data_IF_370534603293
#
_entry.id   IF_370534603293
#
_cell.length_a   1.000
_cell.length_b   1.000
_cell.length_c   1.000
_cell.angle_alpha   90.00
_cell.angle_beta   90.00
_cell.angle_gamma   90.00
#
_symmetry.space_group_name_H-M   'P 1'
#
loop_
_entity.id
_entity.type
_entity.pdbx_description
1 polymer ?
#
# COMPACT_ATOMS: atom_id res chain seq x y z
N UNK A 1 -7.33 30.07 -23.33
CA UNK A 1 -6.94 30.83 -21.93
C UNK A 1 -7.08 32.41 -22.70
N UNK A 2 -7.69 33.35 -21.91
CA UNK A 2 -7.94 34.81 -22.52
C UNK A 2 -6.75 35.29 -21.88
N UNK A 3 -5.84 36.03 -22.55
CA UNK A 3 -4.80 36.78 -22.55
C UNK A 3 -5.33 38.09 -21.85
N UNK A 4 -5.92 38.63 -20.74
CA UNK A 4 -6.46 39.59 -20.39
C UNK A 4 -5.45 41.13 -19.80
N UNK A 5 -4.38 40.86 -19.58
CA UNK A 5 -3.17 41.70 -19.42
C UNK A 5 -1.96 41.29 -19.64
N UNK A 6 -1.18 40.58 -20.94
CA UNK A 6 -0.53 40.03 -21.45
C UNK A 6 0.39 41.57 -21.84
N UNK A 7 0.02 42.62 -22.21
CA UNK A 7 0.78 43.65 -22.82
C UNK A 7 1.09 44.81 -21.83
N UNK A 8 0.68 44.37 -20.55
CA UNK A 8 1.10 45.14 -19.17
C UNK A 8 1.91 44.60 -17.62
N UNK A 9 2.12 43.10 -18.28
CA UNK A 9 2.97 42.23 -17.46
C UNK A 9 3.03 40.75 -18.38
N UNK A 10 4.50 40.31 -18.33
CA UNK A 10 4.73 39.41 -19.11
C UNK A 10 5.61 38.27 -18.12
N UNK A 11 5.40 38.74 -16.70
CA UNK A 11 5.60 37.12 -16.09
C UNK A 11 4.73 36.93 -14.53
N UNK A 12 4.39 35.78 -13.67
CA UNK A 12 3.07 36.08 -12.93
C UNK A 12 4.07 36.70 -11.80
N UNK A 13 5.50 36.22 -11.60
CA UNK A 13 6.46 37.49 -10.68
C UNK A 13 6.22 39.03 -10.69
N UNK A 14 6.21 39.40 -11.82
CA UNK A 14 5.60 40.55 -12.38
C UNK A 14 4.25 41.15 -11.89
N UNK A 15 2.96 40.02 -12.14
CA UNK A 15 1.91 40.06 -11.80
C UNK A 15 1.97 40.35 -9.92
N UNK A 16 2.55 39.31 -9.43
CA UNK A 16 2.12 39.36 -8.12
C UNK A 16 2.81 40.72 -7.34
N UNK A 17 4.06 41.11 -8.01
CA UNK A 17 4.97 41.95 -7.12
C UNK A 17 3.67 43.46 -7.73
N UNK A 18 3.47 43.62 -8.93
CA UNK A 18 3.27 44.63 -9.76
C UNK A 18 1.39 45.20 -8.61
N UNK A 19 0.81 44.14 -7.95
CA UNK A 19 -0.56 44.22 -6.92
C UNK A 19 0.17 43.68 -5.87
N UNK A 20 1.06 43.52 -5.39
CA UNK A 20 1.68 44.15 -3.72
C UNK A 20 0.86 42.73 -3.24
N UNK A 21 0.87 41.23 -3.86
CA UNK A 21 0.49 40.30 -3.94
C UNK A 21 1.10 39.40 -2.69
N UNK A 22 1.11 39.12 -1.47
CA UNK A 22 2.42 37.96 -0.88
C UNK A 22 1.52 36.94 -0.55
N UNK A 23 1.05 36.09 -1.90
CA UNK A 23 0.50 34.59 -1.30
C UNK A 23 1.96 33.21 -2.39
N UNK A 24 3.05 33.35 -1.69
CA UNK A 24 3.47 32.22 -1.97
C UNK A 24 3.02 30.86 -2.48
N UNK A 25 1.81 30.25 -1.70
CA UNK A 25 1.03 29.21 -1.91
C UNK A 25 0.63 29.37 -3.14
N UNK A 26 -0.19 30.71 -3.56
CA UNK A 26 -0.62 30.31 -4.62
C UNK A 26 0.16 30.46 -5.73
N UNK A 27 1.04 31.25 -5.71
CA UNK A 27 2.36 31.21 -6.67
C UNK A 27 2.85 30.12 -6.84
N UNK A 28 3.23 29.59 -6.08
CA UNK A 28 3.15 27.79 -6.07
C UNK A 28 2.74 26.84 -7.12
N UNK A 29 1.66 27.27 -6.59
CA UNK A 29 0.19 26.51 -7.35
C UNK A 29 0.33 26.76 -9.00
N UNK A 30 0.47 28.02 -8.96
CA UNK A 30 -0.15 27.96 -10.50
C UNK A 30 1.10 27.83 -11.05
N UNK A 31 2.40 27.89 -10.45
CA UNK A 31 3.76 27.52 -11.03
C UNK A 31 3.60 25.50 -11.36
N UNK A 32 3.00 25.26 -10.57
CA UNK A 32 3.26 23.81 -10.59
C UNK A 32 1.77 22.83 -11.44
N UNK A 33 0.92 23.65 -11.78
CA UNK A 33 0.07 23.88 -12.77
C UNK A 33 -1.44 22.73 -12.46
N UNK A 34 -0.96 21.45 -11.78
CA UNK A 34 -1.76 20.46 -11.88
C UNK A 34 -2.68 21.18 -10.14
N UNK A 35 -4.07 20.55 -10.48
CA UNK A 35 -4.81 20.74 -8.65
C UNK A 35 -4.38 20.21 -7.42
N UNK A 36 -4.62 20.61 -6.67
CA UNK A 36 -3.94 20.53 -5.12
C UNK A 36 -4.23 18.84 -4.60
N UNK A 37 -5.18 18.48 -5.19
CA UNK A 37 -5.56 17.33 -4.88
C UNK A 37 -4.70 15.97 -5.61
N UNK A 38 -3.81 16.79 -6.68
CA UNK A 38 -2.64 15.88 -7.38
C UNK A 38 -1.69 16.16 -6.68
N UNK A 39 -1.03 17.27 -6.75
CA UNK A 39 0.10 17.52 -6.11
C UNK A 39 0.35 16.66 -4.15
N UNK A 40 -0.93 16.73 -3.66
CA UNK A 40 -1.21 16.70 -2.42
C UNK A 40 -2.45 15.81 -2.11
N UNK A 41 -2.74 14.50 -3.17
CA UNK A 41 -3.57 13.46 -3.48
C UNK A 41 -2.86 12.78 -1.77
N UNK A 42 -3.75 12.71 -1.08
CA UNK A 42 -3.42 11.44 0.51
C UNK A 42 -2.73 10.29 -0.91
N UNK A 43 -1.32 9.82 0.00
CA UNK A 43 -1.17 8.53 -1.15
C UNK A 43 -1.91 7.33 -1.05
N UNK A 44 -3.21 7.10 -0.30
CA UNK A 44 -3.85 6.71 -0.70
C UNK A 44 -5.19 7.47 -1.37
N UNK A 45 -5.09 7.27 -2.82
CA UNK A 45 -6.42 7.21 -3.83
C UNK A 45 -7.38 6.29 -3.75
N UNK A 46 -8.52 6.24 -4.52
CA UNK A 46 -9.70 5.34 -4.31
C UNK A 46 -9.07 3.87 -4.25
N UNK A 47 -7.92 3.78 -5.49
CA UNK A 47 -7.17 2.53 -5.60
C UNK A 47 -6.35 1.91 -4.10
N UNK A 48 -6.49 2.91 -3.08
CA UNK A 48 -5.27 2.10 -2.24
C UNK A 48 -6.03 1.50 -1.35
N UNK A 49 -7.51 2.27 -1.26
CA UNK A 49 -8.72 1.97 -0.13
C UNK A 49 -9.17 0.20 -0.98
N UNK A 50 -9.01 0.15 -2.24
CA UNK A 50 -9.58 -0.85 -2.91
C UNK A 50 -8.53 -2.37 -2.32
N UNK A 51 -6.97 -1.68 -2.58
CA UNK A 51 -6.31 -2.64 -2.55
C UNK A 51 -6.14 -3.02 -1.23
N UNK A 52 -6.19 -2.15 0.16
CA UNK A 52 -6.22 -2.95 1.30
C UNK A 52 -7.31 -3.00 1.33
N UNK A 53 -8.33 -3.11 1.29
CA UNK A 53 -9.76 -4.31 1.01
C UNK A 53 -9.54 -5.88 0.71
N UNK A 54 -8.75 -5.56 -0.65
CA UNK A 54 -8.24 -6.93 -1.31
C UNK A 54 -7.61 -7.46 -0.49
N UNK A 55 -6.30 -7.02 -0.06
CA UNK A 55 -5.38 -7.77 1.28
C UNK A 55 -6.13 -8.05 2.20
N UNK A 56 -6.64 -7.12 2.75
CA UNK A 56 -7.61 -7.63 3.77
C UNK A 56 -8.16 -8.82 4.41
N UNK A 57 -8.83 -8.92 2.76
CA UNK A 57 -9.63 -10.21 2.75
C UNK A 57 -8.66 -11.44 2.23
N UNK A 58 -7.61 -11.21 1.41
CA UNK A 58 -6.78 -11.97 1.32
C UNK A 58 -6.21 -12.77 2.69
N UNK A 59 -5.71 -11.68 3.62
CA UNK A 59 -5.65 -12.35 5.30
C UNK A 59 -6.70 -13.39 5.52
N UNK A 60 -7.84 -12.64 5.66
CA UNK A 60 -8.68 -13.54 6.35
C UNK A 60 -9.18 -14.63 5.61
N UNK A 61 -9.15 -14.71 4.04
CA UNK A 61 -9.41 -16.06 3.68
C UNK A 61 -8.02 -16.92 4.08
N UNK A 62 -7.10 -16.82 3.53
CA UNK A 62 -5.84 -17.76 4.23
C UNK A 62 -5.57 -18.44 5.24
N UNK A 63 -5.75 -17.70 6.64
CA UNK A 63 -6.38 -17.57 8.11
C UNK A 63 -7.60 -18.84 7.94
N UNK A 64 -8.47 -18.56 7.52
CA UNK A 64 -9.55 -19.76 7.19
C UNK A 64 -9.20 -20.73 7.01
N UNK A 65 -8.59 -21.28 6.03
CA UNK A 65 -8.12 -21.86 5.13
C UNK A 65 -7.51 -22.91 6.17
N UNK A 66 -6.58 -22.38 6.92
CA UNK A 66 -6.02 -22.85 8.02
C UNK A 66 -6.29 -23.65 8.56
N UNK A 67 -7.39 -22.69 9.20
CA UNK A 67 -7.81 -22.85 10.67
C UNK A 67 -9.36 -24.44 10.37
N UNK A 68 -9.94 -24.07 8.75
CA UNK A 68 -10.40 -25.24 8.18
C UNK A 68 -9.95 -26.30 8.16
N UNK A 69 -8.32 -26.61 8.43
CA UNK A 69 -6.93 -27.76 8.48
C UNK A 69 -7.13 -28.09 6.98
N UNK A 70 -7.50 -26.78 6.34
CA UNK A 70 -6.71 -27.08 4.59
C UNK A 70 -4.93 -26.78 4.78
N UNK A 71 -4.02 -28.06 4.17
CA UNK A 71 -2.72 -28.04 4.89
C UNK A 71 -1.96 -28.51 3.33
N UNK A 72 -2.77 -29.01 2.41
CA UNK A 72 -2.10 -29.57 1.35
C UNK A 72 -1.27 -28.53 0.50
N UNK A 73 -0.24 -28.51 -0.86
CA UNK A 73 -0.05 -27.48 -1.26
C UNK A 73 -0.88 -26.94 -2.43
N UNK A 74 -1.73 -27.64 -2.78
CA UNK A 74 -2.69 -27.72 -4.48
C UNK A 74 -3.70 -26.53 -3.35
N UNK A 75 -4.53 -26.56 -1.87
CA UNK A 75 -5.00 -26.05 -1.13
C UNK A 75 -4.79 -24.91 -0.52
N UNK A 76 -3.58 -24.67 -0.48
CA UNK A 76 -2.67 -23.32 0.61
C UNK A 76 -2.23 -22.45 -0.81
N UNK A 77 -1.56 -23.14 -1.75
CA UNK A 77 -0.69 -22.29 -2.64
C UNK A 77 -1.38 -21.32 -3.45
N UNK A 78 -2.73 -21.06 -4.23
CA UNK A 78 -3.48 -20.45 -4.72
C UNK A 78 -3.64 -19.00 -3.71
N UNK A 79 -4.11 -19.31 -2.42
CA UNK A 79 -4.25 -17.72 -1.06
C UNK A 79 -2.79 -17.57 -0.71
N UNK A 80 -2.12 -18.02 -0.63
CA UNK A 80 -0.74 -17.42 -0.14
C UNK A 80 -0.24 -16.67 -1.57
N UNK A 81 0.01 -17.25 -2.75
CA UNK A 81 0.33 -16.31 -3.80
C UNK A 81 -0.38 -15.28 -4.07
N UNK A 82 -1.63 -14.81 -3.92
CA UNK A 82 -2.05 -13.84 -4.01
C UNK A 82 -2.21 -13.02 -3.24
N UNK A 83 -1.82 -13.50 -1.65
CA UNK A 83 -1.75 -12.58 -0.77
C UNK A 83 -0.26 -11.70 -0.63
N UNK A 84 0.57 -12.71 -0.76
CA UNK A 84 2.43 -12.15 -1.16
C UNK A 84 2.14 -11.34 -2.73
N UNK A 85 1.01 -11.39 -3.79
CA UNK A 85 1.06 -10.17 -5.13
C UNK A 85 0.22 -8.82 -4.40
N UNK A 86 -0.82 -9.40 -3.31
CA UNK A 86 -1.12 -8.30 -2.69
C UNK A 86 0.19 -7.14 -2.01
N UNK A 87 0.54 -7.80 -1.12
CA UNK A 87 1.79 -6.91 -0.58
C UNK A 87 2.40 -6.05 -1.34
N UNK A 88 2.78 -6.39 -2.84
CA UNK A 88 3.60 -5.77 -3.77
C UNK A 88 3.55 -4.45 -4.40
N UNK A 89 1.71 -3.97 -3.78
CA UNK A 89 1.21 -2.90 -4.12
C UNK A 89 1.28 -2.01 -3.09
N UNK A 90 1.88 -2.24 -2.23
CA UNK A 90 2.26 -0.85 -1.06
C UNK A 90 3.66 -0.53 -0.63
N UNK A 91 3.94 0.76 -1.35
CA UNK A 91 5.18 1.01 -1.06
C UNK A 91 5.84 1.40 0.84
N UNK A 92 6.34 0.57 0.89
CA UNK A 92 6.97 0.45 1.86
C UNK A 92 7.06 -1.07 2.40
N UNK A 93 5.93 -2.38 1.47
CA UNK A 93 6.36 -3.64 1.41
C UNK A 93 7.29 -4.05 2.04
N UNK A 94 8.25 -4.18 1.23
CA UNK A 94 10.18 -4.65 1.26
C UNK A 94 10.50 -4.50 2.43
N UNK A 95 9.93 -3.22 3.49
CA UNK A 95 10.58 -3.53 4.43
C UNK A 95 10.33 -4.46 5.73
N UNK A 96 8.66 -4.74 5.77
CA UNK A 96 7.80 -5.65 6.62
C UNK A 96 8.40 -6.94 6.35
N UNK A 97 8.41 -7.41 7.78
CA UNK A 97 8.64 -8.80 8.38
C UNK A 97 8.14 -10.01 7.48
N UNK A 98 6.52 -9.43 8.25
CA UNK A 98 5.59 -10.39 7.01
C UNK A 98 5.36 -10.75 5.99
N UNK A 99 6.18 -9.83 5.09
CA UNK A 99 6.01 -9.74 3.88
C UNK A 99 7.11 -10.89 3.69
N UNK A 100 8.32 -10.97 4.22
CA UNK A 100 9.49 -11.80 3.64
C UNK A 100 9.06 -13.56 4.49
N UNK A 101 8.49 -13.41 5.45
CA UNK A 101 7.76 -14.77 5.77
C UNK A 101 6.89 -15.56 5.24
N UNK A 102 5.76 -14.39 4.80
CA UNK A 102 4.95 -15.22 3.45
C UNK A 102 6.07 -15.77 2.60
N UNK A 103 6.68 -14.95 2.06
CA UNK A 103 7.72 -14.83 0.86
C UNK A 103 8.26 -16.74 1.21
N UNK A 104 8.63 -16.38 2.46
CA UNK A 104 9.43 -18.05 2.89
C UNK A 104 8.49 -19.27 2.74
N UNK A 105 7.51 -18.78 3.04
CA UNK A 105 6.17 -19.94 3.04
C UNK A 105 5.63 -20.29 1.82
N UNK A 106 5.67 -19.78 0.70
CA UNK A 106 5.68 -19.90 -0.46
C UNK A 106 6.46 -20.35 -1.42
N UNK A 107 7.69 -20.38 -0.91
CA UNK A 107 9.16 -20.92 -1.23
C UNK A 107 8.83 -22.32 -0.57
N UNK A 108 8.39 -22.60 0.49
CA UNK A 108 8.49 -23.91 1.01
C UNK A 108 7.13 -24.67 0.00
N UNK A 109 6.40 -24.16 -0.25
CA UNK A 109 4.78 -24.57 -0.78
C UNK A 109 5.45 -25.31 -2.18
N UNK A 110 5.94 -24.41 -2.58
CA UNK A 110 6.16 -24.30 -3.93
C UNK A 110 7.33 -25.81 -3.99
N UNK A 111 8.41 -26.12 -3.05
CA UNK A 111 9.13 -27.16 -3.17
C UNK A 111 8.42 -28.71 -2.55
N UNK A 112 7.45 -28.38 -2.40
CA UNK A 112 6.53 -29.64 -1.76
C UNK A 112 5.64 -29.88 -3.31
N UNK A 113 5.03 -31.26 -3.67
CA UNK A 113 4.43 -31.83 -3.90
C UNK A 113 2.45 -31.66 -4.02
N UNK A 114 1.84 -31.46 -4.92
CA UNK A 114 0.54 -30.87 -4.82
C UNK A 114 -0.46 -31.00 -4.03
N UNK A 115 0.23 -33.01 -3.67
CA UNK A 115 -0.91 -33.27 -2.60
C UNK A 115 -0.23 -33.33 -1.21
N UNK A 116 0.79 -33.05 -0.70
CA UNK A 116 1.90 -32.82 0.42
C UNK A 116 1.20 -31.86 0.87
N UNK A 117 1.09 -32.35 2.31
CA UNK A 117 0.91 -31.30 3.43
C UNK A 117 1.81 -30.75 4.49
N UNK A 118 1.43 -29.34 4.82
CA UNK A 118 2.20 -29.20 5.58
C UNK A 118 1.91 -29.82 7.30
N UNK A 119 2.86 -30.47 8.23
CA UNK A 119 2.86 -30.94 9.60
C UNK A 119 1.65 -29.96 10.22
N UNK A 120 1.26 -30.67 11.55
CA UNK A 120 0.50 -29.96 12.25
C UNK A 120 1.11 -28.44 13.05
N UNK A 121 2.42 -29.02 13.43
CA UNK A 121 3.06 -28.09 13.59
C UNK A 121 3.81 -26.83 12.67
N UNK A 122 4.29 -27.08 11.86
CA UNK A 122 4.28 -26.47 10.18
C UNK A 122 2.80 -25.47 10.38
N UNK A 123 1.68 -26.10 10.24
CA UNK A 123 0.40 -24.96 10.08
C UNK A 123 -0.01 -24.46 11.12
N UNK A 124 0.73 -24.88 12.59
CA UNK A 124 0.49 -24.01 13.12
C UNK A 124 1.67 -22.57 12.99
N UNK A 125 2.81 -22.50 13.38
CA UNK A 125 3.78 -21.78 12.91
C UNK A 125 3.64 -20.91 11.81
N UNK A 126 2.89 -21.65 10.49
CA UNK A 126 2.03 -20.64 9.39
C UNK A 126 1.30 -19.69 9.80
N UNK A 127 0.29 -20.29 10.17
CA UNK A 127 -1.00 -19.46 10.60
C UNK A 127 -0.40 -18.15 11.74
N UNK A 128 0.32 -18.82 12.69
CA UNK A 128 0.95 -17.47 13.60
C UNK A 128 2.00 -16.55 13.08
N UNK A 129 2.70 -16.89 11.97
CA UNK A 129 3.09 -15.85 10.77
C UNK A 129 2.15 -14.96 10.52
N UNK A 130 1.17 -15.85 9.68
CA UNK A 130 0.06 -14.86 8.73
C UNK A 130 -0.35 -14.10 9.89
N UNK A 131 -0.96 -14.33 11.03
CA UNK A 131 -1.21 -13.53 12.19
C UNK A 131 -0.36 -11.90 12.18
N UNK A 132 1.08 -12.25 12.46
CA UNK A 132 1.74 -11.27 12.50
C UNK A 132 1.82 -10.56 11.57
N UNK A 133 2.15 -11.44 10.17
CA UNK A 133 2.01 -10.32 9.18
C UNK A 133 1.07 -9.86 8.92
N UNK A 134 -0.23 -10.03 9.48
CA UNK A 134 -1.75 -9.16 9.05
C UNK A 134 -1.70 -8.18 10.50
N UNK A 135 -1.00 -8.24 11.35
CA UNK A 135 -1.03 -7.07 12.40
C UNK A 135 0.17 -5.86 12.15
N UNK A 136 0.96 -6.63 11.35
CA UNK A 136 2.16 -5.50 11.13
C UNK A 136 2.02 -4.91 9.97
N UNK A 137 0.69 -5.50 8.84
CA UNK A 137 0.25 -4.94 7.85
C UNK A 137 -0.75 -3.82 8.24
N UNK A 138 -2.13 -3.96 9.03
CA UNK A 138 -3.21 -3.48 10.37
C UNK A 138 -2.25 -1.71 10.40
N UNK A 139 -0.95 -2.38 11.10
CA UNK A 139 -0.33 -1.44 12.23
C UNK A 139 -0.10 -0.12 11.04
N UNK A 140 0.80 -1.03 9.51
CA UNK A 140 0.99 0.43 8.72
C UNK A 140 0.34 1.16 8.12
N UNK A 141 -0.86 1.18 8.17
CA UNK A 141 -2.20 1.22 7.39
C UNK A 141 -2.57 3.11 8.89
N UNK A 142 -2.15 2.69 9.96
CA UNK A 142 -2.15 3.79 10.95
C UNK A 142 -1.37 4.40 11.00
N UNK A 143 -1.46 5.40 10.54
CA UNK A 143 -0.47 6.38 10.18
C UNK A 143 0.29 7.20 11.17
N UNK A 144 1.49 7.09 11.39
CA UNK A 144 2.19 7.45 12.47
C UNK A 144 1.68 8.32 13.09
N UNK A 145 1.35 8.47 14.77
CA UNK A 145 1.22 9.45 15.34
C UNK A 145 2.60 9.74 15.95
N UNK A 146 3.85 10.54 15.27
CA UNK A 146 4.70 10.62 15.29
C UNK A 146 5.28 11.53 14.59
N UNK A 147 4.89 12.90 14.80
CA UNK A 147 5.39 14.41 13.45
C UNK A 147 5.67 15.11 14.77
N UNK A 148 6.70 15.10 15.63
CA UNK A 148 7.33 16.25 15.99
C UNK A 148 7.35 17.70 15.84
N UNK A 149 6.11 18.39 15.72
CA UNK A 149 5.55 20.09 15.60
C UNK A 149 6.76 21.16 15.98
#
# INVERSE_FOLDING_TARGET
MLKLVEDEVHSIEEFMAKYRMDHTAALHRIKVGVPATVEHSSEAGPETAKWVAATTQSFITLMDAVKLKLRAKDELHAYLQELVTGFARFKGSKDWEGRSKMVSWLITLNGMKASEELTEEQARQFFFDVEHAYAEFFRSLGGGKDDPS
#
